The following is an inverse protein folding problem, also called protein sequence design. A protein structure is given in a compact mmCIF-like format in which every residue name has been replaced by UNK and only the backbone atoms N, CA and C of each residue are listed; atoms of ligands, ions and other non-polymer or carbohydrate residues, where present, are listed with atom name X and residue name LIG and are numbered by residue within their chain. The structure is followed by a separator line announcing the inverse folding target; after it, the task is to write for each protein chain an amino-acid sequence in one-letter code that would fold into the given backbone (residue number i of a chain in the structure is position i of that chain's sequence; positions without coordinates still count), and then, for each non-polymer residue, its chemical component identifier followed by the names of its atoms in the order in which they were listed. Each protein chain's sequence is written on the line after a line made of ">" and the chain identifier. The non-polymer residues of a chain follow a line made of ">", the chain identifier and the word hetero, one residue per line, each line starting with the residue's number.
data_IF_652740227941
#
_entry.id   IF_652740227941
#
_cell.length_a   1.000
_cell.length_b   1.000
_cell.length_c   1.000
_cell.angle_alpha   90.00
_cell.angle_beta   90.00
_cell.angle_gamma   90.00
#
_symmetry.space_group_name_H-M   'P 1'
#
loop_
_entity.id
_entity.type
_entity.pdbx_description
1 polymer ?
#
# COMPACT_ATOMS: atom_id res chain seq x y z
N UNK A 1 2.97 -8.21 -5.75
CA UNK A 1 3.13 -7.00 -6.29
C UNK A 1 4.40 -7.78 -7.64
N UNK A 2 4.23 -6.40 -8.54
CA UNK A 2 4.94 -6.45 -9.39
C UNK A 2 6.47 -6.43 -9.28
N UNK A 3 7.70 -7.19 -9.32
CA UNK A 3 8.69 -7.04 -9.21
C UNK A 3 8.95 -5.48 -9.39
N UNK A 4 10.09 -5.19 -8.73
CA UNK A 4 11.21 -3.86 -9.21
C UNK A 4 12.38 -4.15 -9.43
N UNK A 5 12.89 -3.39 -9.83
CA UNK A 5 14.90 -3.70 -10.51
C UNK A 5 15.76 -2.41 -9.78
N UNK A 6 16.49 -2.58 -9.33
CA UNK A 6 17.60 -1.71 -8.71
C UNK A 6 18.26 -0.61 -9.80
N UNK A 7 17.94 0.75 -9.68
CA UNK A 7 17.80 1.93 -10.42
C UNK A 7 16.99 2.00 -11.41
N UNK A 8 15.69 1.34 -11.63
CA UNK A 8 14.80 1.33 -12.38
C UNK A 8 14.16 2.02 -12.01
N UNK A 9 13.01 3.35 -12.72
CA UNK A 9 11.37 3.83 -11.21
C UNK A 9 10.73 2.61 -11.42
N UNK A 10 9.99 2.75 -10.14
CA UNK A 10 8.83 2.13 -10.11
C UNK A 10 8.09 2.56 -9.49
N UNK A 11 6.87 2.75 -9.70
CA UNK A 11 5.88 3.20 -9.61
C UNK A 11 4.43 1.93 -9.24
N UNK A 12 3.64 1.80 -8.11
CA UNK A 12 2.45 0.51 -8.18
C UNK A 12 1.59 1.11 -7.48
N UNK A 13 0.09 1.30 -7.93
CA UNK A 13 -0.85 1.68 -6.29
C UNK A 13 -1.19 0.30 -6.33
N UNK A 14 -1.67 0.10 -5.20
CA UNK A 14 -2.58 -0.97 -4.41
C UNK A 14 -3.84 -0.38 -4.22
N UNK A 15 -4.58 -1.42 -5.00
CA UNK A 15 -5.82 -0.66 -4.37
C UNK A 15 -6.46 -1.41 -3.40
N UNK A 16 -7.07 -0.70 -2.40
CA UNK A 16 -8.35 -0.96 -1.53
C UNK A 16 -9.19 -1.45 -2.12
N UNK A 17 -10.16 -1.96 -1.79
CA UNK A 17 -11.00 -2.62 -2.57
C UNK A 17 -12.44 -0.91 -2.48
N UNK A 18 -12.98 -0.66 -3.54
CA UNK A 18 -13.85 0.29 -3.75
C UNK A 18 -15.13 -0.09 -2.53
N UNK A 19 -14.68 0.58 -1.43
CA UNK A 19 -15.23 0.58 -0.43
C UNK A 19 -15.19 1.96 0.40
N UNK A 20 -16.74 1.95 1.14
CA UNK A 20 -16.81 3.24 2.12
C UNK A 20 -15.73 2.78 3.57
N UNK A 21 -14.52 2.84 3.80
CA UNK A 21 -13.85 2.86 4.90
C UNK A 21 -14.82 3.83 5.76
N UNK A 22 -14.87 2.94 7.14
CA UNK A 22 -15.82 3.12 8.18
C UNK A 22 -14.87 4.13 9.35
N UNK A 23 -13.69 3.74 9.47
CA UNK A 23 -12.63 4.50 10.39
C UNK A 23 -11.26 4.54 9.59
N UNK A 24 -10.41 5.01 9.89
CA UNK A 24 -8.46 5.01 9.31
C UNK A 24 -8.29 3.65 8.97
N UNK A 25 -7.52 3.64 7.73
CA UNK A 25 -6.94 2.61 7.57
C UNK A 25 -5.46 2.63 7.84
N UNK A 26 -5.01 1.72 8.85
CA UNK A 26 -3.58 1.08 9.32
C UNK A 26 -3.11 0.83 8.35
N UNK A 27 -1.89 1.45 8.19
CA UNK A 27 -0.33 0.67 7.12
C UNK A 27 0.44 0.27 7.75
N UNK A 28 1.31 -1.07 7.70
CA UNK A 28 2.53 -1.14 8.13
C UNK A 28 2.93 -1.77 7.26
N UNK A 29 4.89 -1.57 7.27
CA UNK A 29 5.36 -1.66 6.09
C UNK A 29 7.16 -1.45 6.25
N UNK A 30 7.56 -2.70 5.84
CA UNK A 30 9.30 -2.76 6.38
C UNK A 30 10.19 -2.06 5.38
N UNK A 31 9.50 -1.04 4.70
CA UNK A 31 9.96 -0.05 3.56
C UNK A 31 10.78 0.68 4.50
N UNK A 32 12.26 0.94 3.99
CA UNK A 32 13.18 1.45 4.94
C UNK A 32 13.68 3.08 4.13
N UNK A 33 13.84 4.55 4.84
CA UNK A 33 14.20 5.17 3.67
C UNK A 33 15.54 4.56 2.81
N UNK A 34 16.29 4.04 3.11
CA UNK A 34 18.00 3.67 2.34
C UNK A 34 17.49 2.34 1.01
N UNK A 35 16.01 1.83 1.28
CA UNK A 35 15.49 1.58 -0.18
C UNK A 35 15.78 2.48 -1.30
N UNK A 36 15.29 3.39 -1.32
CA UNK A 36 14.76 4.34 -2.46
C UNK A 36 13.68 4.18 -2.54
N UNK A 37 12.95 3.59 -2.24
CA UNK A 37 11.19 3.70 -2.33
C UNK A 37 10.30 4.50 -1.40
N UNK A 38 9.33 4.96 -1.45
CA UNK A 38 8.39 5.71 -0.47
C UNK A 38 7.44 5.31 -0.68
N UNK A 39 6.65 4.99 0.31
CA UNK A 39 4.95 4.83 0.76
C UNK A 39 4.24 5.96 0.77
N UNK A 40 3.15 6.06 -0.13
CA UNK A 40 2.35 7.22 -0.34
C UNK A 40 0.75 6.42 0.13
N UNK A 41 0.64 6.76 1.15
CA UNK A 41 -1.43 6.19 1.88
C UNK A 41 -2.05 6.68 1.34
N UNK A 42 -1.73 8.26 1.13
CA UNK A 42 -2.88 8.90 1.24
C UNK A 42 -3.94 9.15 2.28
N UNK A 43 -3.65 8.75 3.30
CA UNK A 43 -4.31 8.63 4.68
C UNK A 43 -4.77 10.12 5.35
N UNK A 44 -5.74 10.58 4.93
CA UNK A 44 -5.84 12.06 6.23
C UNK A 44 -6.43 12.55 4.86
N UNK A 45 -6.75 12.91 4.10
CA UNK A 45 -7.73 13.57 2.91
C UNK A 45 -9.01 13.24 2.78
N UNK A 46 -10.42 13.34 3.09
CA UNK A 46 -11.57 12.37 2.35
C UNK A 46 -12.41 13.66 1.30
N UNK A 47 -12.55 12.58 0.28
CA UNK A 47 -12.77 11.66 0.51
C UNK A 47 -11.35 10.92 -0.08
N UNK A 48 -11.44 9.37 0.77
CA UNK A 48 -10.55 8.59 0.32
C UNK A 48 -10.35 7.79 -1.30
N UNK A 49 -10.34 9.32 -2.43
CA UNK A 49 -11.25 9.43 -3.13
C UNK A 49 -10.84 8.45 -4.29
N UNK A 50 -9.70 7.78 -4.13
CA UNK A 50 -8.89 6.63 -5.26
C UNK A 50 -8.93 5.42 -4.40
N UNK A 51 -9.40 5.16 -3.09
CA UNK A 51 -9.07 3.85 -2.69
C UNK A 51 -7.60 3.32 -2.88
N UNK A 52 -6.67 3.56 -2.80
CA UNK A 52 -5.23 2.90 -2.98
C UNK A 52 -4.22 3.60 -2.21
N UNK A 53 -3.49 2.93 -2.32
CA UNK A 53 -1.62 3.30 -1.79
C UNK A 53 -1.02 2.89 -2.71
N UNK A 54 0.26 4.55 -3.10
CA UNK A 54 1.18 4.38 -3.77
C UNK A 54 2.64 3.85 -3.00
N UNK A 55 3.49 2.73 -4.25
CA UNK A 55 4.40 2.59 -3.60
C UNK A 55 5.19 3.42 -4.98
N UNK A 56 6.47 4.09 -4.59
CA UNK A 56 7.10 4.39 -5.92
C UNK A 56 8.47 4.88 -5.40
N UNK A 57 9.36 4.97 -6.30
CA UNK A 57 10.80 5.38 -6.45
C UNK A 57 11.81 4.98 -7.33
N UNK A 58 12.71 4.76 -6.96
CA UNK A 58 13.80 4.03 -7.55
C UNK A 58 14.85 3.00 -6.81
N UNK A 59 14.48 2.09 -6.65
CA UNK A 59 15.19 1.21 -5.41
C UNK A 59 16.52 0.90 -5.80
N UNK A 60 17.19 1.26 -4.40
CA UNK A 60 18.78 1.49 -4.79
C UNK A 60 19.42 0.16 -3.88
N UNK A 61 18.49 -0.89 -3.52
CA UNK A 61 19.12 -2.27 -2.83
C UNK A 61 18.38 -3.21 -3.36
N UNK A 62 18.68 -4.88 -3.32
CA UNK A 62 17.75 -5.98 -3.14
C UNK A 62 16.67 -6.00 -1.98
N UNK A 63 15.94 -6.34 -2.18
CA UNK A 63 15.07 -7.15 -0.89
C UNK A 63 13.94 -7.63 -1.07
N UNK A 64 13.60 -7.74 -0.13
CA UNK A 64 11.88 -8.61 0.15
C UNK A 64 11.10 -7.52 1.09
N UNK A 65 10.77 -6.57 0.36
CA UNK A 65 9.27 -5.40 1.36
C UNK A 65 8.37 -6.05 1.45
N UNK A 66 7.17 -5.69 2.27
CA UNK A 66 6.31 -6.38 2.72
C UNK A 66 5.46 -4.67 3.02
N UNK A 67 4.57 -4.94 2.84
CA UNK A 67 2.90 -3.68 3.04
C UNK A 67 2.10 -4.29 3.52
N UNK A 68 1.80 -4.35 4.66
CA UNK A 68 0.53 -4.89 5.50
C UNK A 68 -0.96 -3.33 5.56
N UNK A 69 -1.89 -3.29 4.79
CA UNK A 69 -3.21 -3.08 4.97
C UNK A 69 -4.56 -3.35 5.81
N UNK A 70 -4.35 -2.99 7.08
CA UNK A 70 -5.77 -3.35 7.96
C UNK A 70 -6.54 -2.43 7.47
N UNK A 71 -7.86 -2.68 8.12
CA UNK A 71 -9.19 -1.28 8.22
C UNK A 71 -10.36 -1.81 8.38
N UNK A 72 -11.28 -1.04 8.30
CA UNK A 72 -12.84 -1.84 8.08
C UNK A 72 -13.75 -1.46 7.20
N UNK A 73 -14.45 -2.13 6.44
CA UNK A 73 -15.45 -1.41 5.73
C UNK A 73 -16.98 -1.41 5.87
N UNK A 74 -17.39 -1.06 5.69
CA UNK A 74 -19.01 -0.96 5.56
C UNK A 74 -19.52 -1.99 4.41
N UNK A 75 -20.38 -2.93 4.71
CA UNK A 75 -20.99 -3.87 3.56
C UNK A 75 -22.31 -3.40 3.31
N UNK A 76 -23.05 -3.75 2.07
CA UNK A 76 -24.46 -3.27 1.38
C UNK A 76 -25.39 -3.17 2.71
N UNK A 77 -25.31 -3.91 3.43
CA UNK A 77 -26.27 -3.85 5.15
C UNK A 77 -25.85 -2.94 5.86
N UNK A 78 -25.29 -2.17 5.95
CA UNK A 78 -24.89 -1.25 7.17
C UNK A 78 -24.07 -1.85 7.76
N UNK A 79 -23.47 -3.51 7.75
CA UNK A 79 -22.76 -3.94 8.98
C UNK A 79 -21.14 -3.66 8.31
N UNK A 80 -20.15 -3.86 9.76
CA UNK A 80 -19.01 -3.11 9.30
C UNK A 80 -18.24 -5.13 9.52
N UNK A 81 -17.19 -4.81 8.00
CA UNK A 81 -16.37 -5.80 7.74
C UNK A 81 -14.70 -5.49 8.08
N UNK A 82 -14.24 -6.10 9.14
CA UNK A 82 -12.62 -6.08 8.90
C UNK A 82 -11.61 -6.78 7.82
N UNK A 83 -10.65 -5.89 7.36
CA UNK A 83 -9.86 -6.34 6.47
C UNK A 83 -8.72 -6.73 6.79
N UNK A 84 -7.75 -7.57 6.34
CA UNK A 84 -5.84 -7.46 6.57
C UNK A 84 -5.97 -7.97 5.27
N UNK A 85 -4.80 -7.38 4.41
CA UNK A 85 -4.16 -7.76 3.13
C UNK A 85 -2.61 -7.40 3.27
N UNK A 86 -2.21 -8.40 2.46
CA UNK A 86 -0.30 -8.18 2.33
C UNK A 86 0.02 -8.41 1.16
N UNK A 87 1.03 -7.39 1.32
CA UNK A 87 1.73 -7.41 0.14
C UNK A 87 3.22 -7.79 0.05
N UNK A 88 3.65 -8.84 -1.00
CA UNK A 88 5.22 -8.46 -1.17
C UNK A 88 5.49 -7.99 -1.94
N UNK A 89 6.73 -7.33 -2.16
CA UNK A 89 7.25 -6.38 -3.04
C UNK A 89 8.93 -7.20 -3.52
N UNK A 90 9.25 -7.68 -4.23
CA UNK A 90 10.63 -8.05 -4.32
C UNK A 90 11.30 -7.50 -5.72
N UNK A 91 12.58 -6.73 -4.50
CA UNK A 91 13.55 -6.05 -5.91
C UNK A 91 14.43 -6.41 -6.26
N UNK A 92 14.87 -6.99 -7.40
CA UNK A 92 16.11 -7.53 -7.98
C UNK A 92 16.83 -6.84 -8.34
N UNK A 93 18.55 -6.88 -8.92
CA UNK A 93 19.37 -6.56 -9.59
C UNK A 93 18.81 -6.40 -10.97
#
# INVERSE_FOLDING_TARGET
>A
MPKASVGKPYNVKIEIEKVILVDDLFVDSNITNDSGLVLNTGVGEPPYSDNTIEVKGTPIKNGKYEIILEGQTRNAYGGNINFRKKYDLIVLQ
#
